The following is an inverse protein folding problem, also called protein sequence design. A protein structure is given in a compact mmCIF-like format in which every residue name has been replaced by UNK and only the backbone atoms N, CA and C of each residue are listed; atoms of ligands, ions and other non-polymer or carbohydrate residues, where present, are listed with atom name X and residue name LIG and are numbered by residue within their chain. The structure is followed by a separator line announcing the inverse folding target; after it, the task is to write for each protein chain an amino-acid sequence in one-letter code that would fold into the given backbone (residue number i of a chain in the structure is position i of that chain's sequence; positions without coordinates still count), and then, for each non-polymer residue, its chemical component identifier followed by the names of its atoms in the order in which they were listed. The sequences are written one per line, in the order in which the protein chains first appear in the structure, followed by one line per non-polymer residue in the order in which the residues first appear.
data_IF_926631897994
#
_entry.id   IF_926631897994
#
_cell.length_a   1.000
_cell.length_b   1.000
_cell.length_c   1.000
_cell.angle_alpha   90.00
_cell.angle_beta   90.00
_cell.angle_gamma   90.00
#
_symmetry.space_group_name_H-M   'P 1'
#
loop_
_entity.id
_entity.type
_entity.pdbx_description
1 polymer ?
#
# COMPACT_ATOMS: atom_id res chain seq x y z
N UNK A 1 20.14 2.54 -25.56
CA UNK A 1 18.91 2.41 -26.05
C UNK A 1 18.04 4.35 -26.21
N UNK A 2 17.87 4.97 -24.72
CA UNK A 2 17.21 5.77 -25.14
C UNK A 2 17.82 7.24 -26.31
N UNK A 3 19.14 7.34 -25.97
CA UNK A 3 20.26 8.09 -26.58
C UNK A 3 20.19 7.83 -28.09
N UNK A 4 19.89 6.37 -28.76
CA UNK A 4 19.84 6.28 -29.47
C UNK A 4 18.51 6.24 -30.89
N UNK A 5 16.97 6.52 -29.25
CA UNK A 5 15.80 6.62 -29.57
C UNK A 5 15.70 8.50 -30.11
N UNK A 6 16.76 8.99 -29.26
CA UNK A 6 16.29 10.42 -30.31
C UNK A 6 15.99 11.17 -29.05
N UNK A 7 15.96 10.96 -27.60
CA UNK A 7 15.22 11.28 -26.61
C UNK A 7 16.03 12.79 -26.53
N UNK A 8 15.40 13.64 -26.37
CA UNK A 8 16.27 15.49 -25.91
C UNK A 8 16.53 15.64 -24.25
N UNK A 9 15.97 14.79 -23.65
CA UNK A 9 16.76 14.72 -22.28
C UNK A 9 15.80 13.23 -21.48
N UNK A 10 16.98 12.80 -20.70
CA UNK A 10 17.01 11.72 -19.84
C UNK A 10 17.15 11.86 -18.55
N UNK A 11 15.87 11.18 -17.37
CA UNK A 11 15.70 10.78 -16.47
C UNK A 11 16.22 9.91 -15.81
N UNK A 12 16.71 9.64 -14.79
CA UNK A 12 17.44 8.34 -14.30
C UNK A 12 17.03 8.20 -12.51
N UNK A 13 16.11 6.68 -12.80
CA UNK A 13 16.09 6.66 -11.02
C UNK A 13 17.00 5.56 -10.61
N UNK A 14 17.95 5.59 -9.49
CA UNK A 14 18.75 4.94 -8.71
C UNK A 14 17.92 4.22 -7.94
N UNK A 15 17.53 2.91 -8.12
CA UNK A 15 16.42 1.88 -7.02
C UNK A 15 17.37 1.49 -6.57
N UNK A 16 17.80 1.30 -5.50
CA UNK A 16 18.31 0.04 -4.30
C UNK A 16 16.88 0.25 -3.39
N UNK A 17 17.07 -1.70 -3.24
CA UNK A 17 15.86 -2.06 -2.56
C UNK A 17 15.13 -2.24 -1.78
N UNK A 18 15.29 -0.74 -0.84
CA UNK A 18 14.48 -0.78 0.80
C UNK A 18 13.97 0.97 0.36
N UNK A 19 14.47 2.08 -0.68
CA UNK A 19 13.92 3.12 -0.69
C UNK A 19 13.27 3.44 -2.49
N UNK A 20 12.66 3.68 -2.35
CA UNK A 20 11.77 3.77 -3.82
C UNK A 20 10.88 4.73 -3.75
N UNK A 21 11.79 5.86 -4.00
CA UNK A 21 11.89 7.25 -4.38
C UNK A 21 11.89 7.76 -5.87
N UNK A 22 11.07 7.31 -6.87
CA UNK A 22 10.84 7.91 -7.93
C UNK A 22 11.18 9.47 -8.43
N UNK A 23 12.14 10.05 -7.73
CA UNK A 23 12.36 11.15 -8.08
C UNK A 23 12.43 11.66 -9.74
N UNK A 24 13.24 10.49 -10.60
CA UNK A 24 13.52 10.81 -11.90
C UNK A 24 12.47 10.40 -13.04
N UNK A 25 11.46 9.22 -12.17
CA UNK A 25 10.05 9.64 -12.85
C UNK A 25 9.10 11.06 -13.07
N UNK A 26 9.29 11.39 -11.25
CA UNK A 26 8.22 12.63 -11.04
C UNK A 26 8.86 13.82 -11.45
N UNK A 27 10.38 13.95 -11.69
CA UNK A 27 10.65 15.03 -12.41
C UNK A 27 10.74 15.01 -13.87
N UNK A 28 10.97 13.94 -14.67
CA UNK A 28 10.31 14.07 -16.08
C UNK A 28 8.42 13.98 -16.15
N UNK A 29 7.53 13.62 -15.30
CA UNK A 29 6.45 13.93 -15.59
C UNK A 29 6.36 15.14 -15.45
N UNK A 30 6.79 16.16 -14.66
CA UNK A 30 6.83 17.08 -14.75
C UNK A 30 7.06 18.25 -15.56
N UNK A 31 8.01 17.38 -16.63
CA UNK A 31 8.73 18.15 -17.22
C UNK A 31 7.99 18.52 -18.70
N UNK A 32 7.10 16.94 -18.84
CA UNK A 32 6.97 17.24 -19.89
C UNK A 32 5.20 17.59 -20.07
N UNK A 33 5.13 17.90 -21.30
CA UNK A 33 3.90 19.05 -22.15
C UNK A 33 3.10 18.47 -22.46
N UNK A 34 2.12 18.84 -22.71
CA UNK A 34 0.88 18.11 -23.93
C UNK A 34 1.87 18.24 -25.72
N UNK A 35 1.38 16.96 -26.22
CA UNK A 35 2.13 16.49 -27.61
C UNK A 35 3.44 16.11 -27.28
N UNK A 36 4.15 16.09 -26.48
CA UNK A 36 5.53 15.45 -25.91
C UNK A 36 5.51 13.80 -26.29
N UNK A 37 6.54 13.35 -25.71
CA UNK A 37 6.20 11.67 -25.87
C UNK A 37 7.36 11.27 -25.43
N UNK A 38 6.72 10.36 -24.08
CA UNK A 38 7.94 9.81 -22.97
C UNK A 38 8.03 8.32 -23.49
N UNK A 39 9.59 8.48 -23.99
CA UNK A 39 10.49 7.01 -24.32
C UNK A 39 10.63 6.29 -23.14
N UNK A 40 10.39 5.21 -22.55
CA UNK A 40 11.06 4.22 -21.95
C UNK A 40 11.42 3.04 -22.41
N UNK A 41 12.57 2.51 -21.80
CA UNK A 41 13.10 1.27 -22.41
C UNK A 41 11.95 -0.20 -22.19
N UNK A 42 11.08 -0.61 -21.22
CA UNK A 42 10.02 -1.29 -21.02
C UNK A 42 9.12 -0.90 -19.88
N UNK A 43 7.74 -1.49 -20.22
CA UNK A 43 6.93 -1.26 -19.46
C UNK A 43 6.83 -1.07 -18.20
N UNK A 44 7.84 -2.57 -18.09
CA UNK A 44 7.81 -3.16 -16.17
C UNK A 44 8.86 -1.74 -15.47
N UNK A 45 8.81 -0.94 -16.44
CA UNK A 45 9.94 0.56 -15.69
C UNK A 45 9.22 1.46 -15.08
N UNK A 46 8.17 1.64 -15.38
CA UNK A 46 6.63 2.48 -15.26
C UNK A 46 6.31 2.74 -13.86
N UNK A 47 5.63 0.89 -13.30
CA UNK A 47 4.82 0.97 -12.69
C UNK A 47 5.46 -0.64 -11.94
N UNK A 48 4.93 -0.54 -10.46
CA UNK A 48 4.99 -1.82 -9.55
C UNK A 48 4.17 -2.66 -9.93
N UNK A 49 3.21 -2.43 -10.46
CA UNK A 49 2.64 -3.42 -10.65
C UNK A 49 1.62 -3.06 -11.98
N UNK A 50 1.09 -3.79 -12.12
CA UNK A 50 0.00 -3.55 -13.74
C UNK A 50 -0.96 -2.56 -13.50
N UNK A 51 -1.44 -2.25 -11.98
CA UNK A 51 -2.16 -1.38 -12.09
C UNK A 51 -2.01 -0.22 -12.28
N UNK A 52 -0.37 0.30 -11.29
CA UNK A 52 0.27 1.53 -11.24
C UNK A 52 0.61 2.12 -12.76
N UNK A 53 1.09 1.30 -13.74
CA UNK A 53 1.47 1.45 -15.11
C UNK A 53 0.49 1.89 -15.82
N UNK A 54 -1.01 1.08 -15.61
CA UNK A 54 -2.32 1.78 -16.39
C UNK A 54 -2.67 2.96 -15.94
N UNK A 55 -2.66 3.17 -14.73
CA UNK A 55 -3.01 4.43 -14.35
C UNK A 55 -2.20 5.62 -14.75
N UNK A 56 -0.78 5.47 -14.67
CA UNK A 56 0.08 6.50 -15.17
C UNK A 56 -0.12 6.71 -16.68
N UNK A 57 -0.09 5.44 -17.32
CA UNK A 57 -0.80 5.78 -18.86
C UNK A 57 -2.15 6.27 -19.16
N UNK A 58 -3.03 6.27 -18.38
CA UNK A 58 -4.09 6.81 -18.47
C UNK A 58 -3.86 8.35 -17.99
N UNK A 59 -3.15 8.84 -17.48
CA UNK A 59 -2.54 10.48 -17.18
C UNK A 59 -1.92 10.95 -18.07
N UNK A 60 -1.01 10.11 -18.58
CA UNK A 60 -0.32 10.50 -20.16
C UNK A 60 -1.13 11.22 -20.79
N UNK A 61 -2.51 10.02 -21.71
CA UNK A 61 -3.28 10.35 -22.10
C UNK A 61 -3.95 11.36 -21.77
N UNK A 62 -4.83 11.30 -20.73
CA UNK A 62 -5.73 12.72 -20.56
C UNK A 62 -4.46 13.91 -20.56
N UNK A 63 -2.99 13.94 -20.42
CA UNK A 63 -2.43 14.86 -20.59
C UNK A 63 -1.96 15.37 -22.03
N UNK A 64 -2.23 14.24 -22.95
CA UNK A 64 -2.09 14.19 -24.45
C UNK A 64 -0.77 14.18 -24.37
N UNK A 65 0.22 13.22 -23.68
CA UNK A 65 1.41 13.27 -23.74
C UNK A 65 1.60 11.44 -24.21
N UNK A 66 2.09 11.26 -25.76
CA UNK A 66 2.99 10.09 -26.23
C UNK A 66 3.46 8.88 -25.04
N UNK A 67 2.71 7.50 -25.16
CA UNK A 67 3.93 6.72 -24.75
C UNK A 67 4.45 5.82 -25.75
N UNK A 68 6.19 5.81 -25.69
CA UNK A 68 6.48 4.69 -27.01
C UNK A 68 7.50 3.75 -25.39
N UNK A 69 7.17 2.29 -25.65
CA UNK A 69 8.22 1.45 -25.12
C UNK A 69 9.22 0.68 -25.77
N UNK A 70 10.14 1.40 -26.19
CA UNK A 70 11.19 0.23 -27.58
C UNK A 70 11.22 -0.59 -27.08
N UNK A 71 11.50 -2.10 -26.28
CA UNK A 71 11.15 -3.19 -26.28
C UNK A 71 10.14 -3.92 -25.94
N UNK A 72 9.09 -3.52 -25.83
CA UNK A 72 7.81 -3.88 -26.08
C UNK A 72 6.91 -3.49 -27.26
N UNK A 73 7.71 -2.77 -28.08
CA UNK A 73 7.36 -2.31 -29.39
C UNK A 73 5.72 -1.54 -29.19
N UNK A 74 5.47 -0.96 -28.21
CA UNK A 74 4.32 -0.40 -28.31
C UNK A 74 4.85 1.41 -28.35
N UNK A 75 3.92 1.31 -28.67
CA UNK A 75 3.30 3.32 -29.48
C UNK A 75 1.73 3.75 -29.49
N UNK A 76 1.84 4.52 -28.51
CA UNK A 76 0.53 5.07 -28.05
C UNK A 76 -0.11 6.04 -29.04
N UNK A 77 0.62 6.71 -30.10
CA UNK A 77 0.71 7.59 -31.04
C UNK A 77 -0.32 6.46 -31.99
N UNK A 78 0.03 5.07 -31.95
CA UNK A 78 -0.68 4.61 -33.19
C UNK A 78 -2.15 4.17 -32.86
N UNK A 79 -2.83 3.47 -33.43
CA UNK A 79 -3.87 2.91 -33.40
C UNK A 79 -4.13 1.20 -33.23
N UNK A 80 -2.77 0.95 -33.01
CA UNK A 80 -3.03 -0.63 -32.76
C UNK A 80 -2.45 -0.45 -31.21
N UNK A 81 -1.06 0.60 -30.63
CA UNK A 81 -0.48 0.69 -29.82
C UNK A 81 -1.82 1.18 -28.36
N UNK A 82 -2.60 2.23 -29.05
CA UNK A 82 -3.78 2.65 -27.95
C UNK A 82 -4.77 1.40 -28.04
N UNK A 83 -5.01 0.43 -28.69
CA UNK A 83 -6.01 -0.58 -28.58
C UNK A 83 -5.22 -1.75 -27.84
N UNK A 84 -3.50 -1.82 -27.99
CA UNK A 84 -2.95 -3.09 -27.23
C UNK A 84 -3.15 -2.35 -25.79
N UNK A 85 -2.96 -1.35 -25.04
CA UNK A 85 -3.41 -0.69 -23.96
C UNK A 85 -4.56 -0.64 -23.26
N UNK A 86 -5.48 -0.60 -24.06
CA UNK A 86 -6.81 -0.65 -23.76
C UNK A 86 -7.02 -2.59 -23.81
N UNK A 87 -6.45 -3.35 -24.24
CA UNK A 87 -6.49 -4.61 -23.89
C UNK A 87 -6.03 -5.06 -22.68
N UNK A 88 -5.05 -4.57 -22.63
CA UNK A 88 -3.95 -4.76 -21.26
C UNK A 88 -4.34 -3.78 -19.86
N UNK A 89 -5.38 -3.31 -19.78
CA UNK A 89 -6.11 -2.49 -19.08
C UNK A 89 -7.13 -3.50 -18.86
N UNK A 90 -8.20 -3.90 -19.72
CA UNK A 90 -9.39 -4.72 -19.82
C UNK A 90 -8.40 -5.96 -18.78
N UNK A 91 -7.89 -6.44 -19.39
CA UNK A 91 -7.30 -7.72 -19.19
C UNK A 91 -6.43 -7.80 -17.45
N UNK A 92 -6.03 -6.35 -16.89
CA UNK A 92 -6.09 -6.23 -15.36
C UNK A 92 -7.19 -6.24 -14.58
N UNK A 93 -8.35 -5.57 -14.92
CA UNK A 93 -9.03 -5.47 -14.59
C UNK A 93 -9.91 -6.76 -14.29
N UNK A 94 -10.08 -7.50 -15.20
CA UNK A 94 -10.74 -8.72 -15.60
C UNK A 94 -9.94 -9.86 -14.09
N UNK A 95 -8.38 -9.64 -14.26
CA UNK A 95 -7.74 -10.44 -13.23
C UNK A 95 -7.99 -10.33 -11.65
N UNK A 96 -8.24 -8.74 -11.64
CA UNK A 96 -8.13 -8.27 -9.89
C UNK A 96 -10.20 -8.61 -9.74
N UNK A 97 -10.97 -9.05 -10.60
CA UNK A 97 -12.15 -9.46 -10.85
C UNK A 97 -12.22 -10.70 -10.17
N UNK A 98 -11.63 -11.48 -10.59
CA UNK A 98 -11.44 -13.32 -10.47
C UNK A 98 -11.00 -13.41 -8.87
N UNK A 99 -10.17 -12.41 -8.62
CA UNK A 99 -9.01 -12.64 -7.25
C UNK A 99 -10.47 -12.11 -6.14
N UNK A 100 -10.85 -11.12 -6.37
CA UNK A 100 -12.06 -10.63 -5.77
C UNK A 100 -13.35 -11.49 -5.39
N UNK A 101 -13.42 -12.33 -6.77
CA UNK A 101 -14.72 -13.27 -6.84
C UNK A 101 -14.28 -14.63 -6.03
N UNK A 102 -12.69 -14.76 -6.08
CA UNK A 102 -12.60 -15.99 -5.22
C UNK A 102 -12.16 -15.76 -3.61
N UNK A 103 -11.84 -14.45 -3.37
CA UNK A 103 -11.73 -14.17 -2.62
C UNK A 103 -13.19 -13.86 -1.37
N UNK A 104 -14.09 -13.43 -2.10
CA UNK A 104 -15.72 -13.52 -1.73
C UNK A 104 -15.88 -15.33 -0.87
N UNK A 105 -15.62 -15.82 -2.99
CA UNK A 105 -15.93 -17.13 -2.07
C UNK A 105 -15.63 -18.29 -0.99
N UNK A 106 -14.50 -17.83 -0.80
CA UNK A 106 -13.50 -18.53 0.15
C UNK A 106 -13.94 -17.92 1.58
N UNK A 107 -14.00 -16.62 2.02
CA UNK A 107 -15.03 -15.25 2.66
C UNK A 107 -16.47 -16.22 3.27
N UNK A 108 -17.10 -17.10 2.17
CA UNK A 108 -18.57 -17.12 2.21
C UNK A 108 -18.27 -18.87 3.11
N UNK A 109 -17.46 -19.42 2.22
CA UNK A 109 -17.43 -21.00 2.73
C UNK A 109 -16.86 -20.89 3.81
N UNK A 110 -15.70 -19.71 4.46
CA UNK A 110 -15.09 -20.01 5.77
C UNK A 110 -16.37 -19.27 6.88
N UNK A 111 -17.28 -18.34 6.73
CA UNK A 111 -18.26 -18.18 7.62
C UNK A 111 -19.61 -19.46 7.83
N UNK A 112 -20.14 -20.50 6.40
CA UNK A 112 -20.52 -21.21 6.76
C UNK A 112 -19.84 -22.21 7.23
N UNK A 113 -18.68 -22.42 7.28
CA UNK A 113 -17.83 -23.37 8.62
C UNK A 113 -17.93 -22.72 9.88
N UNK A 114 -18.02 -21.58 10.19
CA UNK A 114 -19.07 -20.86 11.49
C UNK A 114 -16.92 -20.42 11.87
N UNK A 115 -16.14 -19.98 11.15
CA UNK A 115 -15.13 -18.99 11.25
C UNK A 115 -15.26 -17.92 11.53
N UNK A 116 -15.11 -17.39 12.58
CA UNK A 116 -15.43 -15.88 12.84
C UNK A 116 -14.53 -15.19 12.55
N UNK A 117 -14.68 -14.31 11.60
CA UNK A 117 -13.51 -12.95 10.76
C UNK A 117 -13.11 -11.75 11.87
N UNK A 118 -11.96 -11.37 11.53
CA UNK A 118 -11.70 -10.18 12.66
C UNK A 118 -11.03 -10.00 13.43
N UNK A 119 -10.89 -9.06 14.73
CA UNK A 119 -10.08 -9.54 16.11
C UNK A 119 -10.97 -10.32 16.96
N UNK A 120 -10.49 -11.48 17.03
CA UNK A 120 -10.71 -12.46 18.39
C UNK A 120 -10.68 -11.67 19.42
N UNK A 121 -11.87 -12.48 20.38
CA UNK A 121 -12.13 -11.62 21.38
C UNK A 121 -11.09 -12.48 22.41
N UNK A 122 -10.44 -11.56 23.41
CA UNK A 122 -9.27 -11.88 24.36
C UNK A 122 -7.53 -12.13 23.63
N UNK A 123 -7.60 -11.43 22.36
CA UNK A 123 -6.66 -11.18 21.95
C UNK A 123 -5.96 -9.80 21.84
N UNK A 124 -6.35 -9.16 23.03
CA UNK A 124 -6.10 -7.40 23.57
C UNK A 124 -4.83 -7.09 24.03
N UNK A 125 -4.48 -8.18 24.93
CA UNK A 125 -2.94 -7.63 25.10
C UNK A 125 -2.29 -9.13 25.43
N UNK A 126 -0.75 -9.47 25.12
CA UNK A 126 -0.02 -10.14 25.72
C UNK A 126 -0.17 -10.21 27.80
N UNK A 127 -1.30 -11.28 28.16
CA UNK A 127 -1.59 -11.68 29.63
C UNK A 127 -0.68 -10.95 30.01
N UNK A 128 0.68 -11.37 30.38
CA UNK A 128 1.64 -10.90 30.83
C UNK A 128 1.65 -9.71 31.39
N UNK A 129 1.40 -8.72 30.53
CA UNK A 129 1.21 -7.33 30.59
C UNK A 129 0.33 -6.69 31.94
N UNK A 130 -0.88 -7.31 30.94
CA UNK A 130 -2.22 -7.44 32.15
C UNK A 130 -1.96 -7.39 33.92
N UNK A 131 -1.41 -8.57 34.11
CA UNK A 131 -1.40 -9.49 35.23
C UNK A 131 0.12 -8.15 36.07
N UNK A 132 0.92 -8.20 34.90
CA UNK A 132 2.04 -7.06 35.86
C UNK A 132 1.26 -5.52 36.05
N UNK A 133 0.39 -5.37 35.32
CA UNK A 133 -0.05 -4.17 35.80
C UNK A 133 -1.01 -4.28 37.32
N UNK A 134 -1.74 -5.44 37.09
CA UNK A 134 -2.65 -5.43 38.22
C UNK A 134 -2.05 -5.92 39.60
N UNK A 135 -0.69 -6.44 39.93
CA UNK A 135 0.26 -6.50 40.66
C UNK A 135 0.49 -4.95 41.43
N UNK A 136 1.27 -4.36 40.17
CA UNK A 136 2.09 -2.65 40.01
C UNK A 136 0.92 -2.02 40.89
N UNK A 137 -0.02 -2.35 40.48
CA UNK A 137 -1.10 -1.31 40.85
C UNK A 137 -1.18 -2.16 42.66
N UNK A 138 -1.85 -3.51 43.05
CA UNK A 138 -2.28 -3.76 44.24
C UNK A 138 -1.13 -3.37 45.28
N UNK A 139 0.30 -2.92 44.62
CA UNK A 139 1.05 -2.75 45.39
C UNK A 139 1.41 -1.34 45.91
N UNK A 140 0.63 -0.71 45.26
CA UNK A 140 0.65 1.02 45.66
C UNK A 140 1.15 1.79 44.64
N UNK A 141 1.62 1.06 43.38
CA UNK A 141 2.31 1.77 42.51
C UNK A 141 1.64 2.87 41.81
N UNK A 142 1.62 3.77 41.42
CA UNK A 142 1.25 5.14 40.73
C UNK A 142 0.86 4.77 39.17
N UNK A 143 0.02 5.28 38.95
CA UNK A 143 -0.64 5.36 37.33
C UNK A 143 0.96 5.67 36.29
N UNK A 144 1.26 6.61 36.36
CA UNK A 144 2.13 7.09 35.73
C UNK A 144 3.56 5.96 35.66
N UNK A 145 3.80 5.64 36.89
CA UNK A 145 5.13 4.76 37.27
C UNK A 145 5.03 3.22 36.49
N UNK A 146 2.95 2.70 36.57
CA UNK A 146 2.98 1.48 36.06
C UNK A 146 3.06 1.57 34.40
N UNK A 147 3.00 2.97 34.02
CA UNK A 147 3.02 3.20 32.37
C UNK A 147 4.37 3.51 32.24
N UNK A 148 5.56 3.74 33.16
CA UNK A 148 7.09 3.62 32.65
C UNK A 148 7.25 1.96 32.82
N UNK A 149 6.93 1.34 33.76
CA UNK A 149 7.41 0.11 33.52
C UNK A 149 7.00 -1.44 32.75
N UNK A 150 5.94 -1.01 32.72
CA UNK A 150 5.36 -1.81 31.41
C UNK A 150 4.87 -1.50 30.12
N UNK A 151 5.65 0.02 29.63
CA UNK A 151 5.95 0.48 28.39
C UNK A 151 4.41 1.14 27.75
N UNK A 152 3.41 0.66 28.61
CA UNK A 152 1.76 1.24 28.42
C UNK A 152 1.87 2.40 27.97
N UNK A 153 1.67 3.16 26.58
CA UNK A 153 1.40 4.61 26.67
C UNK A 153 0.10 5.22 26.82
N UNK A 154 -0.90 4.79 27.45
CA UNK A 154 -2.18 5.24 27.22
C UNK A 154 -2.73 5.14 28.73
N UNK A 155 -3.04 6.29 29.28
CA UNK A 155 -3.47 5.60 30.79
C UNK A 155 -4.88 4.53 30.39
N UNK A 156 -5.63 5.01 29.96
CA UNK A 156 -7.00 4.11 30.02
C UNK A 156 -6.91 2.84 29.41
N UNK A 157 -5.96 2.54 29.03
CA UNK A 157 -4.98 0.61 28.68
C UNK A 157 -5.48 0.22 30.31
N UNK A 158 -4.84 0.81 30.75
CA UNK A 158 -4.40 1.04 32.61
C UNK A 158 -5.80 0.80 33.33
N UNK A 159 -6.50 1.68 32.86
CA UNK A 159 -8.32 1.36 33.61
C UNK A 159 -8.55 0.77 33.35
N UNK A 160 -8.91 0.44 31.90
CA UNK A 160 -9.68 -0.68 31.07
C UNK A 160 -9.10 -1.76 32.06
N UNK A 161 -7.89 -2.56 32.22
CA UNK A 161 -7.52 -3.50 33.05
C UNK A 161 -7.90 -3.97 34.58
N UNK A 162 -7.83 -2.65 34.76
CA UNK A 162 -8.30 -2.32 36.58
C UNK A 162 -9.58 -2.86 36.30
N UNK A 163 -10.37 -2.51 35.97
CA UNK A 163 -12.06 -2.52 35.42
C UNK A 163 -12.61 -3.76 35.05
N UNK A 164 -11.48 -4.70 34.31
CA UNK A 164 -11.83 -5.67 33.86
C UNK A 164 -11.59 -6.85 35.04
N UNK A 165 -11.00 -6.44 35.88
CA UNK A 165 -10.50 -7.22 37.22
C UNK A 165 -11.44 -6.81 38.71
N UNK A 166 -12.57 -5.97 38.66
CA UNK A 166 -13.25 -5.54 38.97
C UNK A 166 -12.54 -4.69 40.63
N UNK A 167 -11.13 -4.24 40.00
CA UNK A 167 -10.74 -2.98 40.89
C UNK A 167 -11.16 -1.45 40.67
N UNK A 168 -11.61 -0.98 41.31
CA UNK A 168 -11.80 0.59 41.34
C UNK A 168 -10.59 1.56 41.06
N UNK A 169 -10.26 1.47 39.62
CA UNK A 169 -9.27 3.04 40.01
C UNK A 169 -9.00 4.14 40.73
N UNK A 170 -8.68 4.45 41.84
CA UNK A 170 -8.25 6.22 42.20
C UNK A 170 -8.50 6.91 40.72
N UNK A 171 -8.73 7.55 40.84
CA UNK A 171 -9.41 9.41 40.09
C UNK A 171 -8.62 10.31 40.44
N UNK A 172 -7.20 10.52 40.92
CA UNK A 172 -6.72 11.51 41.64
C UNK A 172 -5.80 11.87 40.38
#
# INVERSE_FOLDING_TARGET
ALNNAGCIRIFTDKISGKEFKREGLTACLDYLRADDTLVIYRLDRLGRSVKEMLELCAQLEQRRIKLVSLQDNLDTSSAVGRFTMQILASLAEYNRNLILDGCKAGIEAAQKRGVKFGRQEGTRMKKPKKEAVIQLYKAGTTIPKIMEITGIKAKQTIYNYLLEENIQPNRK
#
